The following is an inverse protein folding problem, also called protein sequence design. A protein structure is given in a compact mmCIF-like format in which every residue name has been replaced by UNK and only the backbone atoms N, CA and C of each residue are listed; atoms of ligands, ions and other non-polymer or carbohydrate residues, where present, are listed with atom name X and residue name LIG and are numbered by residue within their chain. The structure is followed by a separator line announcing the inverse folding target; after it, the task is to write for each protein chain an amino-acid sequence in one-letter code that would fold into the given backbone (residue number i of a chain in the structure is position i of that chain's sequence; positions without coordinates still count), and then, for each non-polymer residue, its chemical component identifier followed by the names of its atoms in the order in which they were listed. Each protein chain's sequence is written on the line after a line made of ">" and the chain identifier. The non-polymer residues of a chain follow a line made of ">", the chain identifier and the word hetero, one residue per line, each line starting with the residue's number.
data_IF_844823220558
#
_entry.id   IF_844823220558
#
_cell.length_a   1.000
_cell.length_b   1.000
_cell.length_c   1.000
_cell.angle_alpha   90.00
_cell.angle_beta   90.00
_cell.angle_gamma   90.00
#
_symmetry.space_group_name_H-M   'P 1'
#
loop_
_entity.id
_entity.type
_entity.pdbx_description
1 polymer ?
#
# COMPACT_ATOMS: atom_id res chain seq x y z
N UNK A 1 34.82 -28.40 -1.90
CA UNK A 1 34.12 -28.66 -1.32
C UNK A 1 33.25 -27.65 -0.56
N UNK A 2 33.94 -27.32 -0.08
CA UNK A 2 33.52 -26.40 1.29
C UNK A 2 32.96 -24.89 0.71
N UNK A 3 33.54 -24.19 -0.53
CA UNK A 3 33.56 -23.58 -1.13
C UNK A 3 32.06 -23.11 -1.87
N UNK A 4 31.68 -24.27 -2.44
CA UNK A 4 30.61 -24.85 -2.97
C UNK A 4 28.94 -25.09 -2.12
N UNK A 5 29.15 -25.71 -0.80
CA UNK A 5 28.48 -25.19 0.08
C UNK A 5 28.32 -23.95 0.38
N UNK A 6 29.63 -22.81 0.62
CA UNK A 6 29.20 -21.65 1.03
C UNK A 6 28.80 -20.65 -0.02
N UNK A 7 29.01 -21.00 -1.32
CA UNK A 7 28.36 -19.90 -2.38
C UNK A 7 27.17 -20.78 -2.62
N UNK A 8 26.32 -21.40 -2.15
CA UNK A 8 25.24 -22.15 -2.20
C UNK A 8 23.95 -21.62 -1.19
N UNK A 9 25.14 -21.65 0.04
CA UNK A 9 24.09 -21.24 1.22
C UNK A 9 24.13 -19.66 1.24
N UNK A 10 25.15 -18.87 0.66
CA UNK A 10 24.71 -17.48 0.18
C UNK A 10 23.70 -17.29 -0.10
N UNK A 11 23.17 -17.70 -1.49
CA UNK A 11 21.81 -17.84 -2.35
C UNK A 11 20.79 -17.74 -1.65
N UNK A 12 20.97 -18.74 -0.96
CA UNK A 12 19.95 -19.56 0.05
C UNK A 12 19.64 -18.87 0.86
N UNK A 13 20.45 -18.16 1.81
CA UNK A 13 20.36 -17.19 2.75
C UNK A 13 19.77 -16.08 2.25
N UNK A 14 19.93 -15.65 1.36
CA UNK A 14 19.65 -14.76 0.32
C UNK A 14 17.77 -14.34 0.16
N UNK A 15 17.64 -15.56 -0.58
CA UNK A 15 16.20 -16.18 -0.73
C UNK A 15 15.37 -16.16 0.11
N UNK A 16 15.70 -16.71 1.70
CA UNK A 16 15.13 -16.45 2.37
C UNK A 16 15.15 -15.37 3.04
N UNK A 17 16.07 -14.16 2.87
CA UNK A 17 16.06 -12.80 3.28
C UNK A 17 14.90 -12.26 2.39
N UNK A 18 14.64 -12.49 1.55
CA UNK A 18 13.82 -12.11 0.56
C UNK A 18 12.30 -12.34 0.80
N UNK A 19 12.05 -13.67 1.04
CA UNK A 19 10.63 -14.24 1.95
C UNK A 19 10.28 -13.77 3.07
N UNK A 20 11.20 -12.93 4.18
CA UNK A 20 10.98 -12.25 5.30
C UNK A 20 10.56 -11.38 5.41
N UNK A 21 11.62 -10.66 4.29
CA UNK A 21 11.55 -9.15 4.03
C UNK A 21 10.47 -8.47 3.05
N UNK A 22 9.56 -9.70 2.73
CA UNK A 22 8.28 -9.91 1.69
C UNK A 22 6.78 -10.03 2.70
N UNK A 23 7.26 -11.51 3.52
CA UNK A 23 6.09 -11.44 3.80
C UNK A 23 5.82 -10.42 5.57
N UNK A 24 7.07 -9.60 5.98
CA UNK A 24 7.26 -8.63 6.97
C UNK A 24 6.02 -7.81 6.31
N UNK A 25 7.17 -6.76 5.48
CA UNK A 25 6.46 -5.94 4.41
C UNK A 25 4.66 -6.38 3.92
N UNK A 26 4.35 -7.48 4.11
CA UNK A 26 3.16 -7.99 3.16
C UNK A 26 2.25 -7.68 4.34
N UNK A 27 2.63 -8.12 5.60
CA UNK A 27 2.07 -8.12 6.96
C UNK A 27 1.53 -6.66 7.06
N UNK A 28 2.45 -6.01 7.81
CA UNK A 28 2.25 -4.93 7.69
C UNK A 28 1.33 -4.09 7.23
N UNK A 29 1.84 -4.14 5.64
CA UNK A 29 0.57 -3.15 4.56
C UNK A 29 -0.77 -3.84 4.82
N UNK A 30 -1.10 -4.94 5.16
CA UNK A 30 -2.08 -5.50 4.98
C UNK A 30 -2.94 -4.83 6.95
N UNK A 31 -2.23 -4.76 7.38
CA UNK A 31 -2.60 -4.11 9.19
C UNK A 31 -3.31 -2.96 8.48
N UNK A 32 -2.02 -1.78 7.48
CA UNK A 32 -2.66 -0.84 7.76
C UNK A 32 -4.27 -0.66 6.94
N UNK A 33 -4.10 -1.44 5.25
CA UNK A 33 -5.45 -1.31 4.82
C UNK A 33 -6.41 -2.10 5.53
N UNK A 34 -6.39 -2.80 6.56
CA UNK A 34 -7.77 -3.08 7.28
C UNK A 34 -7.87 -2.05 8.26
N UNK A 35 -6.98 -1.22 9.10
CA UNK A 35 -6.91 -0.13 10.22
C UNK A 35 -7.94 1.28 8.81
N UNK A 36 -7.44 1.16 8.04
CA UNK A 36 -8.08 2.09 6.58
C UNK A 36 -9.58 1.97 6.50
N UNK A 37 -9.71 0.85 6.42
CA UNK A 37 -10.73 0.47 5.59
C UNK A 37 -12.27 0.37 7.20
N UNK A 38 -11.45 0.13 8.56
CA UNK A 38 -12.31 0.47 9.73
C UNK A 38 -12.25 1.52 9.86
N UNK A 39 -11.91 2.78 9.45
CA UNK A 39 -11.89 4.12 9.78
C UNK A 39 -12.91 4.38 8.82
N UNK A 40 -12.58 4.12 7.76
CA UNK A 40 -13.81 4.48 6.73
C UNK A 40 -15.42 3.60 7.18
N UNK A 41 -14.94 2.88 7.31
CA UNK A 41 -16.52 2.12 8.02
C UNK A 41 -17.13 3.06 9.13
N UNK A 42 -16.41 3.23 10.09
CA UNK A 42 -16.81 3.91 11.15
C UNK A 42 -17.31 5.73 10.46
N UNK A 43 -16.25 6.01 9.91
CA UNK A 43 -16.92 7.53 9.68
C UNK A 43 -18.17 7.12 8.63
N UNK A 44 -18.14 6.11 7.98
CA UNK A 44 -19.47 6.36 7.06
C UNK A 44 -21.00 5.55 7.71
N UNK A 45 -20.92 5.38 9.21
CA UNK A 45 -21.92 4.95 10.28
C UNK A 45 -21.82 6.23 10.72
N UNK A 46 -21.01 6.95 11.30
CA UNK A 46 -21.27 8.19 11.79
C UNK A 46 -21.97 8.92 11.25
N UNK A 47 -21.59 9.56 10.10
CA UNK A 47 -22.52 10.52 8.85
C UNK A 47 -23.28 9.35 8.87
N UNK A 48 -23.80 8.56 8.47
CA UNK A 48 -25.14 7.98 8.41
C UNK A 48 -26.15 8.52 9.57
N UNK A 49 -26.00 8.04 10.67
CA UNK A 49 -26.26 8.99 12.15
C UNK A 49 -26.73 10.42 12.23
N UNK A 50 -25.51 11.21 11.37
CA UNK A 50 -25.75 12.35 11.66
C UNK A 50 -26.81 12.74 10.46
N UNK A 51 -26.48 12.52 9.44
CA UNK A 51 -27.68 12.72 8.31
C UNK A 51 -29.21 12.34 8.45
N UNK A 52 -29.56 11.24 9.61
CA UNK A 52 -30.55 11.07 10.36
C UNK A 52 -30.98 11.83 10.95
N UNK A 53 -30.26 12.39 12.27
CA UNK A 53 -30.53 13.41 13.13
C UNK A 53 -30.82 14.95 12.00
N UNK A 54 -30.43 15.05 11.64
CA UNK A 54 -30.33 16.57 10.68
C UNK A 54 -31.72 16.02 9.50
N UNK A 55 -32.50 14.76 9.45
CA UNK A 55 -33.62 15.32 8.81
C UNK A 55 -34.51 14.91 9.79
N UNK A 56 -34.05 15.18 11.17
CA UNK A 56 -35.63 14.84 12.32
C UNK A 56 -35.62 16.22 12.99
N UNK A 57 -34.02 16.53 12.99
CA UNK A 57 -34.12 17.87 14.02
C UNK A 57 -33.33 19.42 12.99
N UNK A 58 -33.80 19.17 11.77
CA UNK A 58 -33.39 20.10 10.87
C UNK A 58 -34.11 21.56 10.81
N UNK A 59 -35.33 21.62 11.45
CA UNK A 59 -35.99 22.81 11.77
C UNK A 59 -35.34 23.38 13.32
N UNK A 60 -34.83 22.79 14.37
CA UNK A 60 -33.79 23.94 15.09
C UNK A 60 -32.69 24.20 14.83
N UNK A 61 -32.38 25.58 14.46
CA UNK A 61 -31.45 25.90 13.89
C UNK A 61 -29.82 26.25 14.90
N UNK A 62 -30.11 25.59 15.66
CA UNK A 62 -28.55 25.36 17.32
C UNK A 62 -28.45 24.46 16.92
N UNK A 63 -29.64 23.15 16.91
CA UNK A 63 -29.17 21.70 16.99
C UNK A 63 -28.24 21.55 15.36
N UNK A 64 -28.72 21.92 14.24
CA UNK A 64 -28.21 22.16 12.91
C UNK A 64 -27.24 22.55 12.95
N UNK A 65 -26.73 23.85 13.38
CA UNK A 65 -24.68 24.32 13.49
C UNK A 65 -24.53 23.43 14.18
N UNK A 66 -25.37 22.98 15.62
CA UNK A 66 -24.24 22.11 16.03
C UNK A 66 -23.40 20.87 15.30
N UNK A 67 -24.50 19.99 14.79
CA UNK A 67 -24.26 19.06 13.87
C UNK A 67 -23.82 19.08 12.65
N UNK A 68 -23.60 20.34 12.06
CA UNK A 68 -22.52 20.69 11.23
C UNK A 68 -21.33 20.60 11.49
N UNK A 69 -21.13 21.14 12.32
CA UNK A 69 -19.72 21.55 12.97
C UNK A 69 -19.07 20.16 13.24
N UNK A 70 -20.07 19.93 14.50
CA UNK A 70 -19.69 18.33 14.60
C UNK A 70 -18.98 17.19 13.26
N UNK A 71 -19.86 17.40 12.14
CA UNK A 71 -19.49 16.62 11.14
C UNK A 71 -18.09 16.75 10.37
N UNK A 72 -17.80 18.44 10.28
CA UNK A 72 -16.55 19.30 9.81
C UNK A 72 -15.67 19.00 10.59
N UNK A 73 -15.48 18.91 11.90
CA UNK A 73 -14.73 18.23 12.56
C UNK A 73 -14.41 17.06 12.71
N UNK A 74 -15.22 16.31 12.55
CA UNK A 74 -15.41 14.85 12.44
C UNK A 74 -14.56 14.51 10.86
N UNK A 75 -15.01 15.41 9.64
CA UNK A 75 -14.20 15.20 8.48
C UNK A 75 -12.65 15.66 8.97
N UNK A 76 -12.24 16.63 9.05
CA UNK A 76 -11.19 16.97 9.34
C UNK A 76 -10.39 15.86 10.04
N UNK A 77 -10.90 15.52 11.38
CA UNK A 77 -10.16 14.01 12.14
C UNK A 77 -10.03 13.10 10.71
N UNK A 78 -10.87 12.88 10.60
CA UNK A 78 -11.26 11.34 9.52
C UNK A 78 -10.18 11.82 8.46
N UNK A 79 -9.87 12.55 7.39
CA UNK A 79 -9.05 12.71 6.32
C UNK A 79 -7.76 13.19 7.22
N UNK A 80 -7.44 13.84 8.23
CA UNK A 80 -6.32 13.59 8.91
C UNK A 80 -5.29 11.91 9.26
N UNK A 81 -6.18 11.43 9.87
CA UNK A 81 -5.91 9.99 10.32
C UNK A 81 -5.58 9.17 9.28
N UNK A 82 -6.43 9.10 7.98
CA UNK A 82 -6.74 8.89 6.27
C UNK A 82 -5.19 8.89 5.52
N UNK A 83 -5.05 10.29 5.52
CA UNK A 83 -3.77 10.60 4.79
C UNK A 83 -2.33 10.32 5.20
N UNK A 84 -2.48 10.24 6.72
CA UNK A 84 -1.48 9.52 7.93
C UNK A 84 -1.25 8.22 7.53
N UNK A 85 -2.69 7.21 7.46
CA UNK A 85 -2.28 5.75 7.06
C UNK A 85 -1.87 5.85 5.53
N UNK A 86 -2.27 5.91 4.70
CA UNK A 86 -1.43 6.40 3.31
C UNK A 86 -0.16 7.09 3.23
N UNK A 87 0.27 7.55 4.08
CA UNK A 87 1.57 7.63 4.44
C UNK A 87 2.79 7.06 4.86
N UNK A 88 2.06 6.46 5.87
CA UNK A 88 2.35 4.91 6.56
C UNK A 88 2.80 3.85 5.42
N UNK A 89 1.91 3.54 4.79
CA UNK A 89 1.99 2.45 3.90
C UNK A 89 2.90 2.84 2.48
N UNK A 90 2.75 3.64 2.26
CA UNK A 90 3.59 4.36 0.99
C UNK A 90 5.18 4.46 1.46
N UNK A 91 5.34 4.54 2.47
CA UNK A 91 6.88 4.74 3.24
C UNK A 91 7.51 3.41 3.51
N UNK A 92 6.20 2.28 4.28
CA UNK A 92 6.85 0.84 4.14
C UNK A 92 6.89 0.56 2.54
N UNK A 93 5.85 1.03 2.08
CA UNK A 93 6.33 0.21 0.47
C UNK A 93 7.87 0.68 -0.05
N UNK A 94 7.60 1.64 0.27
CA UNK A 94 9.31 2.15 -0.81
C UNK A 94 10.75 1.57 0.19
N UNK A 95 10.41 1.50 1.23
CA UNK A 95 10.99 0.82 2.03
C UNK A 95 11.64 -1.29 1.66
N UNK A 96 10.28 -1.78 1.74
CA UNK A 96 10.71 -2.57 1.48
C UNK A 96 11.14 -3.01 -0.13
N UNK A 97 10.52 -2.02 -1.11
CA UNK A 97 11.26 -2.40 -2.20
C UNK A 97 12.39 -2.17 -2.33
N UNK A 98 13.48 -1.15 -1.34
CA UNK A 98 14.62 -0.87 -1.48
C UNK A 98 15.20 -1.91 -1.16
N UNK A 99 14.85 -2.75 -0.04
CA UNK A 99 15.22 -3.73 0.75
C UNK A 99 15.45 -5.14 -0.28
N UNK A 100 14.58 -5.41 -1.12
CA UNK A 100 14.54 -5.91 -2.41
C UNK A 100 15.41 -6.29 -3.25
N UNK A 101 15.56 -4.75 -3.64
CA UNK A 101 16.56 -4.32 -4.56
C UNK A 101 18.04 -4.60 -4.09
N UNK A 102 18.19 -4.64 -2.77
CA UNK A 102 19.57 -4.68 -1.96
C UNK A 102 19.52 -6.18 -2.02
N UNK A 103 18.62 -6.89 -2.00
CA UNK A 103 19.21 -8.71 -1.59
C UNK A 103 19.10 -9.25 -3.02
N UNK A 104 18.43 -8.31 -4.31
CA UNK A 104 18.32 -8.67 -5.81
C UNK A 104 19.53 -8.65 -6.21
N UNK A 105 20.07 -7.48 -5.91
CA UNK A 105 21.78 -6.89 -6.22
C UNK A 105 22.41 -7.88 -5.50
N UNK A 106 22.55 -8.70 -4.90
CA UNK A 106 23.61 -9.00 -3.58
C UNK A 106 23.14 -10.48 -4.23
N UNK A 107 22.18 -11.17 -5.05
CA UNK A 107 22.04 -12.67 -5.74
C UNK A 107 22.66 -12.34 -7.06
N UNK A 108 22.52 -10.86 -7.49
CA UNK A 108 23.14 -10.94 -9.36
C UNK A 108 24.59 -10.91 -8.70
N UNK A 109 25.02 -10.02 -7.89
CA UNK A 109 26.84 -10.04 -7.80
C UNK A 109 27.08 -11.81 -7.75
N UNK A 110 26.22 -12.69 -7.07
CA UNK A 110 26.78 -14.07 -6.69
C UNK A 110 26.91 -14.89 -7.99
N UNK A 111 25.53 -14.46 -8.71
CA UNK A 111 25.48 -15.18 -9.86
C UNK A 111 26.59 -15.04 -10.92
N UNK A 112 27.00 -13.53 -10.93
CA UNK A 112 27.90 -13.11 -11.82
C UNK A 112 28.92 -13.15 -11.67
N UNK A 113 29.11 -14.09 -10.23
CA UNK A 113 30.67 -14.55 -9.88
C UNK A 113 30.90 -15.78 -10.09
N UNK A 114 30.03 -16.56 -9.98
CA UNK A 114 29.99 -17.79 -10.24
C UNK A 114 29.87 -18.18 -11.60
N UNK A 115 29.26 -17.57 -12.45
CA UNK A 115 29.23 -17.76 -13.92
C UNK A 115 30.53 -17.24 -14.26
N UNK A 116 31.11 -16.24 -14.11
CA UNK A 116 32.38 -15.74 -14.30
C UNK A 116 33.64 -16.78 -13.96
N UNK A 117 33.87 -17.29 -12.71
CA UNK A 117 34.39 -18.56 -12.25
C UNK A 117 34.08 -19.74 -13.23
N UNK A 118 32.67 -20.21 -13.43
CA UNK A 118 32.77 -21.42 -14.46
C UNK A 118 33.01 -20.96 -15.73
N UNK A 119 32.79 -19.58 -16.12
CA UNK A 119 33.34 -19.32 -17.67
C UNK A 119 34.89 -19.30 -17.63
N UNK A 120 36.03 -18.42 -17.03
CA UNK A 120 37.16 -18.80 -16.90
C UNK A 120 37.94 -20.12 -17.03
N UNK A 121 37.14 -20.92 -15.77
CA UNK A 121 37.53 -21.92 -15.51
C UNK A 121 37.79 -23.49 -16.31
N UNK A 122 36.01 -23.44 -16.62
CA UNK A 122 35.56 -24.52 -17.23
C UNK A 122 35.22 -24.15 -18.88
N UNK A 123 35.48 -23.13 -19.58
CA UNK A 123 34.89 -22.44 -20.57
C UNK A 123 33.35 -22.88 -20.85
N UNK A 124 32.97 -22.25 -21.98
CA UNK A 124 31.31 -22.60 -22.80
C UNK A 124 30.97 -24.25 -22.78
N UNK A 125 31.23 -24.43 -21.70
CA UNK A 125 30.47 -26.61 -21.71
C UNK A 125 29.19 -26.82 -21.06
N UNK A 126 28.34 -28.23 -21.43
CA UNK A 126 27.43 -28.30 -20.89
C UNK A 126 27.23 -27.51 -19.10
N UNK A 127 28.13 -28.31 -18.25
CA UNK A 127 28.24 -27.57 -16.97
C UNK A 127 28.11 -26.45 -16.72
N UNK A 128 28.24 -25.20 -17.78
CA UNK A 128 28.23 -23.43 -17.54
C UNK A 128 26.44 -23.58 -17.87
N UNK A 129 25.62 -24.20 -18.60
CA UNK A 129 24.44 -23.97 -19.30
C UNK A 129 23.45 -24.64 -17.79
N UNK A 130 24.10 -25.75 -16.74
CA UNK A 130 23.65 -26.16 -15.83
C UNK A 130 23.66 -25.17 -15.02
N UNK A 131 24.63 -24.43 -14.37
CA UNK A 131 24.94 -24.01 -13.31
C UNK A 131 24.19 -22.32 -13.84
N UNK A 132 23.95 -21.92 -14.85
CA UNK A 132 23.23 -20.48 -15.30
C UNK A 132 21.80 -20.94 -14.78
N UNK A 133 21.44 -22.33 -15.61
CA UNK A 133 19.72 -22.81 -15.26
C UNK A 133 19.50 -22.68 -14.19
N UNK A 134 20.27 -23.37 -13.01
CA UNK A 134 20.15 -23.21 -11.76
C UNK A 134 20.06 -22.01 -11.50
N UNK A 135 21.10 -20.78 -11.51
CA UNK A 135 20.56 -19.31 -11.05
C UNK A 135 19.55 -18.92 -11.19
N UNK A 136 19.58 -19.25 -12.79
CA UNK A 136 18.39 -17.99 -12.92
C UNK A 136 17.05 -19.32 -12.12
N UNK A 137 16.81 -19.80 -11.65
CA UNK A 137 15.62 -20.62 -11.01
C UNK A 137 15.40 -19.90 -9.64
N UNK A 138 16.62 -19.12 -9.38
CA UNK A 138 16.56 -18.00 -8.08
C UNK A 138 15.87 -16.65 -8.28
N UNK A 139 15.85 -16.41 -9.34
CA UNK A 139 15.34 -15.27 -10.02
C UNK A 139 13.82 -15.14 -9.95
N UNK A 140 13.26 -16.67 -10.23
CA UNK A 140 12.02 -16.68 -10.34
C UNK A 140 11.24 -16.19 -9.23
N UNK A 141 11.94 -16.19 -7.84
CA UNK A 141 11.20 -15.85 -6.51
C UNK A 141 11.41 -14.14 -6.17
N UNK A 142 12.69 -13.51 -6.87
CA UNK A 142 12.72 -12.27 -6.91
C UNK A 142 11.94 -11.84 -7.78
N UNK A 143 10.95 -12.05 -8.71
CA UNK A 143 10.19 -11.53 -10.04
C UNK A 143 9.16 -12.08 -8.99
N UNK A 144 8.75 -12.87 -8.36
CA UNK A 144 7.72 -13.07 -8.09
C UNK A 144 7.12 -11.69 -6.68
N UNK A 145 8.50 -11.45 -5.83
CA UNK A 145 8.59 -10.95 -4.42
C UNK A 145 7.92 -9.22 -5.40
N UNK A 146 8.46 -9.31 -6.67
CA UNK A 146 8.49 -7.72 -7.34
C UNK A 146 6.69 -7.39 -7.70
N UNK A 147 6.38 -8.95 -7.97
CA UNK A 147 5.21 -8.67 -8.38
C UNK A 147 3.86 -8.75 -7.79
N UNK A 148 4.45 -9.01 -6.14
CA UNK A 148 3.40 -9.10 -5.11
C UNK A 148 3.68 -7.68 -4.40
N UNK A 149 4.68 -7.00 -4.72
CA UNK A 149 4.66 -5.95 -4.52
C UNK A 149 3.51 -4.94 -5.03
N UNK A 150 3.92 -5.25 -6.41
CA UNK A 150 3.21 -3.97 -7.46
C UNK A 150 1.72 -4.45 -7.03
N UNK A 151 1.17 -5.79 -6.95
CA UNK A 151 -0.29 -5.90 -6.49
C UNK A 151 -0.51 -5.59 -5.35
N UNK A 152 0.11 -5.29 -3.78
CA UNK A 152 -0.28 -4.50 -3.22
C UNK A 152 -0.48 -2.97 -3.47
N UNK A 153 1.28 -2.47 -4.42
CA UNK A 153 0.91 -1.01 -4.37
C UNK A 153 0.23 -0.85 -5.62
N UNK A 154 -0.70 -1.33 -6.63
CA UNK A 154 -2.13 -1.13 -7.36
C UNK A 154 -3.21 -0.73 -6.43
N UNK A 155 -3.79 -2.34 -5.27
CA UNK A 155 -4.41 -1.89 -4.13
C UNK A 155 -4.75 -0.48 -3.73
N UNK A 156 -3.12 -0.07 -2.85
CA UNK A 156 -3.17 1.15 -2.46
C UNK A 156 -3.42 2.49 -3.68
N UNK A 157 -2.78 2.23 -4.84
CA UNK A 157 -3.25 3.19 -6.22
C UNK A 157 -4.71 3.96 -6.40
N UNK A 158 -5.15 2.66 -6.16
CA UNK A 158 -6.85 2.04 -7.09
C UNK A 158 -7.36 3.36 -5.56
N UNK A 159 -6.95 2.84 -4.47
CA UNK A 159 -7.65 3.60 -3.24
C UNK A 159 -7.56 5.41 -2.86
N UNK A 160 -6.23 5.67 -3.49
CA UNK A 160 -5.55 7.30 -3.45
C UNK A 160 -6.49 8.00 -3.80
N UNK A 161 -7.51 7.77 -4.85
CA UNK A 161 -8.80 8.65 -5.17
C UNK A 161 -10.52 8.64 -4.81
N UNK A 162 -10.18 7.04 -3.85
CA UNK A 162 -10.97 6.69 -3.23
C UNK A 162 -11.79 8.11 -2.22
N UNK A 163 -10.89 9.08 -1.81
CA UNK A 163 -11.36 9.84 -0.36
C UNK A 163 -12.02 10.88 -0.91
N UNK A 164 -11.58 11.24 -2.19
CA UNK A 164 -11.85 12.04 -3.21
C UNK A 164 -13.14 11.97 -4.37
N UNK A 165 -12.90 10.89 -4.92
CA UNK A 165 -14.17 10.11 -5.17
C UNK A 165 -15.62 10.41 -3.99
N UNK A 166 -15.14 9.64 -3.26
CA UNK A 166 -16.31 9.82 -1.98
C UNK A 166 -16.19 11.16 -1.58
N UNK A 167 -15.54 12.38 -1.62
CA UNK A 167 -15.80 13.54 -1.30
C UNK A 167 -16.69 14.09 -2.49
N UNK A 168 -16.60 13.83 -3.58
CA UNK A 168 -17.73 14.34 -4.66
C UNK A 168 -18.89 13.42 -4.64
N UNK A 169 -18.75 12.00 -4.30
CA UNK A 169 -20.12 11.24 -4.38
C UNK A 169 -20.91 11.63 -2.94
N UNK A 170 -20.08 11.77 -1.99
CA UNK A 170 -20.91 11.88 -0.65
C UNK A 170 -21.45 13.89 -0.42
N UNK A 171 -20.53 14.32 -0.96
CA UNK A 171 -20.90 15.56 -0.87
C UNK A 171 -22.29 16.24 -2.06
N UNK A 172 -22.46 15.43 -2.66
CA UNK A 172 -23.34 15.66 -3.94
C UNK A 172 -24.60 14.48 -3.68
N UNK A 173 -24.93 13.73 -2.73
CA UNK A 173 -25.73 12.61 -2.75
C UNK A 173 -27.20 14.01 -1.97
N UNK A 174 -26.95 14.93 -2.11
CA UNK A 174 -28.49 15.76 -2.15
C UNK A 174 -29.55 15.19 -2.91
N UNK A 175 -30.07 13.76 -3.02
CA UNK A 175 -31.52 13.44 -3.49
C UNK A 175 -32.19 14.24 -1.78
N UNK A 176 -32.64 15.87 -2.73
CA UNK A 176 -33.95 16.36 -2.11
C UNK A 176 -33.85 17.74 -1.00
N UNK A 177 -32.38 17.94 -1.00
CA UNK A 177 -32.69 19.74 -0.50
C UNK A 177 -32.39 20.82 -1.24
N UNK A 178 -33.54 20.95 -2.12
CA UNK A 178 -33.72 22.07 -2.53
C UNK A 178 -32.80 23.48 -2.82
N UNK A 179 -32.86 23.81 -3.79
CA UNK A 179 -32.54 25.10 -4.40
C UNK A 179 -32.15 26.50 -3.61
N UNK A 180 -31.03 27.21 -3.99
CA UNK A 180 -31.02 28.70 -3.52
C UNK A 180 -30.01 28.61 -1.86
N UNK A 181 -28.70 28.59 -2.34
CA UNK A 181 -28.07 29.45 -1.62
C UNK A 181 -26.75 28.83 -0.85
N UNK A 182 -27.30 27.48 -0.12
CA UNK A 182 -26.40 27.12 1.03
C UNK A 182 -24.71 26.96 0.04
N UNK A 183 -25.09 26.33 -0.86
CA UNK A 183 -23.88 25.29 -1.54
C UNK A 183 -23.03 26.16 -2.11
N UNK A 184 -22.40 27.61 -1.64
CA UNK A 184 -21.29 28.37 -1.45
C UNK A 184 -20.97 28.74 -0.57
N UNK A 185 -21.46 29.02 0.61
CA UNK A 185 -20.65 28.68 1.86
C UNK A 185 -20.07 27.80 2.52
N UNK A 186 -20.46 26.17 2.81
CA UNK A 186 -19.84 25.11 2.62
C UNK A 186 -18.44 24.82 1.94
N UNK A 187 -18.52 25.53 0.21
CA UNK A 187 -17.35 25.58 -0.25
C UNK A 187 -16.33 26.51 0.07
N UNK A 188 -16.34 27.13 0.81
CA UNK A 188 -14.96 27.83 1.60
C UNK A 188 -14.82 27.44 2.89
N UNK A 189 -15.45 26.30 3.31
CA UNK A 189 -14.96 25.96 4.75
C UNK A 189 -13.92 24.72 4.59
N UNK A 190 -14.22 24.28 3.24
CA UNK A 190 -13.81 22.94 2.99
C UNK A 190 -12.39 23.44 1.99
N UNK A 191 -12.41 24.65 1.97
CA UNK A 191 -10.91 25.08 0.68
C UNK A 191 -9.59 25.31 1.58
#
# INVERSE_FOLDING_TARGET
>A
MWIKYLNEGISFFLLVGIGLVLYRGLKRNQSHLSEREELLKRYLHFRGDIQVRLKVFGEDEQTYQELLKNLSESWKNFKKTYDQHLLLLSQNTTKIRRFLLLLAFGLLINSARLLLEEYFFYGIHPRFFYVAGTELSNYVLVIFGFFLLKSQTRQFLSSRGEPVKMERDILFYSNGLSEMGEKESLYNEFS
#
